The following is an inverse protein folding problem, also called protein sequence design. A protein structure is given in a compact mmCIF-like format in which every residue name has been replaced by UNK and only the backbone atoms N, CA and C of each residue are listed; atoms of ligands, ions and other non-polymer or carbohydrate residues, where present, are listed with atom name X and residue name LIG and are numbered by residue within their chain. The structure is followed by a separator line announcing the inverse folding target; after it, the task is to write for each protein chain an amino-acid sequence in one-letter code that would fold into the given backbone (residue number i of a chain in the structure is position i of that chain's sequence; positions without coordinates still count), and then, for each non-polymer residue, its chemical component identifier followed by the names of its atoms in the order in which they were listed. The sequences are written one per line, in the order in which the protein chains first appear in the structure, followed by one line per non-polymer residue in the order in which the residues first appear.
data_IF_561752684455
#
_entry.id   IF_561752684455
#
_cell.length_a   1.000
_cell.length_b   1.000
_cell.length_c   1.000
_cell.angle_alpha   90.00
_cell.angle_beta   90.00
_cell.angle_gamma   90.00
#
_symmetry.space_group_name_H-M   'P 1'
#
loop_
_entity.id
_entity.type
_entity.pdbx_description
1 polymer ?
#
# COMPACT_ATOMS: atom_id res chain seq x y z
N UNK A 1 -17.60 -36.58 73.59
CA UNK A 1 -17.48 -35.93 72.19
C UNK A 1 -15.86 -35.51 71.78
N UNK A 2 -16.04 -36.14 70.28
CA UNK A 2 -14.56 -36.01 69.53
C UNK A 2 -14.60 -34.66 69.12
N UNK A 3 -13.03 -34.42 68.16
CA UNK A 3 -13.67 -34.43 66.91
C UNK A 3 -11.92 -35.01 66.59
N UNK A 4 -11.59 -35.91 65.53
CA UNK A 4 -11.23 -35.64 64.63
C UNK A 4 -9.77 -35.61 63.89
N UNK A 5 -9.74 -36.70 63.21
CA UNK A 5 -8.31 -37.15 62.34
C UNK A 5 -9.06 -36.34 61.29
N UNK A 6 -8.57 -35.50 60.03
CA UNK A 6 -7.90 -36.63 58.80
C UNK A 6 -6.66 -35.34 58.21
N UNK A 7 -6.14 -35.72 57.02
CA UNK A 7 -5.27 -35.82 56.06
C UNK A 7 -4.00 -35.69 56.46
N UNK A 8 -2.89 -36.39 56.07
CA UNK A 8 -2.17 -36.39 55.17
C UNK A 8 -1.85 -35.62 54.09
N UNK A 9 -0.98 -34.74 53.83
CA UNK A 9 -0.89 -34.07 52.11
C UNK A 9 0.69 -33.94 52.46
N UNK A 10 1.10 -34.49 51.35
CA UNK A 10 2.68 -35.05 51.03
C UNK A 10 2.70 -33.78 50.39
N UNK A 11 3.73 -33.10 50.31
CA UNK A 11 4.88 -32.13 49.88
C UNK A 11 5.16 -32.68 48.31
N UNK A 12 5.06 -32.14 47.01
CA UNK A 12 4.95 -32.19 45.72
C UNK A 12 4.71 -31.27 45.19
N UNK A 13 5.57 -30.04 45.25
CA UNK A 13 5.68 -29.36 44.49
C UNK A 13 6.85 -29.15 43.11
N UNK A 14 5.85 -29.90 41.97
CA UNK A 14 6.64 -29.75 40.66
C UNK A 14 6.38 -29.11 40.14
N UNK A 15 7.10 -27.98 39.92
CA UNK A 15 7.17 -26.50 39.30
C UNK A 15 7.98 -26.98 37.87
N UNK A 16 7.14 -27.15 36.72
CA UNK A 16 7.78 -27.09 35.46
C UNK A 16 6.04 -27.25 34.52
N UNK A 17 6.02 -25.81 34.41
CA UNK A 17 5.40 -24.96 33.17
C UNK A 17 5.47 -23.56 33.00
N UNK A 18 6.91 -23.19 32.45
CA UNK A 18 7.47 -21.80 32.37
C UNK A 18 7.94 -21.42 30.90
N UNK A 19 8.86 -22.61 30.42
CA UNK A 19 9.35 -22.41 29.32
C UNK A 19 8.89 -22.49 27.81
N UNK A 20 7.36 -23.28 27.59
CA UNK A 20 7.02 -23.58 26.34
C UNK A 20 5.88 -22.66 25.79
N UNK A 21 5.69 -22.17 27.08
CA UNK A 21 4.51 -20.55 26.89
C UNK A 21 4.49 -19.43 26.07
N UNK A 22 6.04 -18.72 27.16
CA UNK A 22 6.63 -17.42 26.51
C UNK A 22 7.12 -17.70 25.01
N UNK A 23 7.90 -19.17 24.51
CA UNK A 23 8.25 -18.63 23.01
C UNK A 23 7.61 -18.84 22.08
N UNK A 24 6.11 -19.34 22.21
CA UNK A 24 4.83 -19.04 21.36
C UNK A 24 4.61 -17.73 21.46
N UNK A 25 4.16 -17.19 22.35
CA UNK A 25 3.70 -15.42 22.52
C UNK A 25 5.01 -14.67 22.23
N UNK A 26 6.36 -14.90 21.85
CA UNK A 26 7.17 -14.08 21.43
C UNK A 26 6.58 -14.24 19.84
N UNK A 27 6.99 -15.74 19.57
CA UNK A 27 6.80 -15.87 17.89
C UNK A 27 5.04 -15.43 17.53
N UNK A 28 4.23 -15.78 18.39
CA UNK A 28 2.59 -14.71 17.82
C UNK A 28 2.98 -13.49 17.60
N UNK A 29 3.67 -12.68 18.73
CA UNK A 29 4.00 -11.29 18.53
C UNK A 29 4.40 -10.46 17.17
N UNK A 30 5.76 -11.61 16.78
CA UNK A 30 6.67 -11.33 15.29
C UNK A 30 5.74 -11.51 14.14
N UNK A 31 4.64 -12.57 14.23
CA UNK A 31 3.94 -12.60 13.36
C UNK A 31 2.87 -11.46 12.99
N UNK A 32 2.35 -10.67 14.00
CA UNK A 32 1.52 -9.85 13.96
C UNK A 32 1.78 -8.42 13.68
N UNK A 33 3.28 -7.91 13.33
CA UNK A 33 3.78 -6.84 13.57
C UNK A 33 3.42 -6.27 12.09
N UNK A 34 4.06 -6.75 11.14
CA UNK A 34 3.72 -6.48 9.51
C UNK A 34 2.13 -6.13 9.14
N UNK A 35 1.73 -6.91 9.25
CA UNK A 35 0.36 -7.26 8.98
C UNK A 35 -1.03 -6.08 10.17
N UNK A 36 -0.39 -5.88 11.58
CA UNK A 36 -0.69 -4.58 12.52
C UNK A 36 0.03 -3.22 11.73
N UNK A 37 1.13 -2.97 11.30
CA UNK A 37 1.59 -2.28 10.65
C UNK A 37 0.64 -1.86 9.47
N UNK A 38 -0.04 -2.29 8.42
CA UNK A 38 -0.71 -1.98 7.35
C UNK A 38 -2.16 -1.49 8.01
N UNK A 39 -2.67 -2.22 9.17
CA UNK A 39 -4.05 -2.19 9.45
C UNK A 39 -3.70 -0.84 10.64
N UNK A 40 -2.55 -0.87 10.90
CA UNK A 40 -2.49 0.23 11.73
C UNK A 40 -1.98 1.98 11.09
N UNK A 41 -2.08 1.64 9.31
CA UNK A 41 -1.61 2.75 8.51
C UNK A 41 -3.20 3.21 8.21
N UNK A 42 -4.29 2.47 8.23
CA UNK A 42 -5.32 2.78 7.65
C UNK A 42 -6.68 2.23 8.93
N UNK A 43 -6.76 2.95 9.74
CA UNK A 43 -7.33 2.80 11.07
C UNK A 43 -9.19 2.74 10.54
N UNK A 44 -9.28 3.04 9.36
CA UNK A 44 -10.46 3.22 9.04
C UNK A 44 -10.81 2.57 7.65
N UNK A 45 -12.19 1.62 7.25
CA UNK A 45 -11.81 1.19 5.89
C UNK A 45 -12.71 2.56 4.83
N UNK A 46 -12.08 2.58 3.45
CA UNK A 46 -12.01 3.70 3.10
C UNK A 46 -13.50 3.46 2.67
N UNK A 47 -13.56 5.27 2.81
CA UNK A 47 -15.49 5.55 1.83
C UNK A 47 -15.28 4.85 0.42
N UNK A 48 -17.08 4.83 0.00
CA UNK A 48 -17.13 4.59 -1.21
C UNK A 48 -16.29 5.27 -2.46
N UNK A 49 -16.35 6.77 -1.91
CA UNK A 49 -15.76 7.85 -2.98
C UNK A 49 -14.53 7.70 -2.86
N UNK A 50 -13.80 7.41 -1.46
CA UNK A 50 -12.25 6.74 -1.70
C UNK A 50 -11.80 5.62 -2.67
N UNK A 51 -12.65 4.75 -2.43
CA UNK A 51 -12.93 3.31 -3.49
C UNK A 51 -12.70 3.86 -4.54
N UNK A 52 -13.79 4.51 -4.91
CA UNK A 52 -13.71 5.05 -6.74
C UNK A 52 -12.61 5.56 -7.04
N UNK A 53 -12.04 6.69 -5.88
CA UNK A 53 -11.02 7.73 -6.74
C UNK A 53 -9.58 6.62 -6.50
N UNK A 54 -9.46 5.59 -5.71
CA UNK A 54 -8.20 4.82 -5.99
C UNK A 54 -8.29 3.98 -7.12
N UNK A 55 -9.43 3.38 -7.30
CA UNK A 55 -9.79 2.46 -8.62
C UNK A 55 -9.76 3.36 -10.14
N UNK A 56 -9.56 4.46 -10.02
CA UNK A 56 -9.98 5.63 -10.97
C UNK A 56 -8.56 6.21 -10.86
N UNK A 57 -7.47 6.06 -9.59
CA UNK A 57 -6.15 6.55 -10.23
C UNK A 57 -5.04 5.29 -10.62
N UNK A 58 -5.47 4.00 -9.50
CA UNK A 58 -4.94 2.75 -10.56
C UNK A 58 -5.23 2.67 -12.25
N UNK A 59 -6.10 2.96 -12.14
CA UNK A 59 -6.95 2.84 -13.66
C UNK A 59 -5.35 4.15 -14.88
N UNK A 60 -5.76 5.11 -14.20
CA UNK A 60 -4.99 6.41 -14.50
C UNK A 60 -3.35 5.79 -14.77
N UNK A 61 -3.00 5.52 -13.86
CA UNK A 61 -1.61 4.97 -13.89
C UNK A 61 -1.39 3.83 -14.93
N UNK A 62 -1.89 2.99 -15.12
CA UNK A 62 -2.17 2.01 -16.00
C UNK A 62 -2.06 2.19 -17.56
N UNK A 63 -3.42 3.05 -18.11
CA UNK A 63 -3.27 3.65 -18.71
C UNK A 63 -2.22 4.87 -19.50
N UNK A 64 -1.71 4.83 -18.56
CA UNK A 64 -0.36 6.18 -18.31
C UNK A 64 1.11 5.20 -18.94
N UNK A 65 1.30 4.34 -18.56
CA UNK A 65 1.93 3.50 -18.51
C UNK A 65 2.02 2.73 -20.18
N UNK A 66 0.79 2.10 -20.43
CA UNK A 66 0.28 1.86 -21.74
C UNK A 66 0.95 2.85 -22.77
N UNK A 67 0.24 4.05 -22.67
CA UNK A 67 0.32 5.02 -23.63
C UNK A 67 1.82 5.31 -23.64
N UNK A 68 2.54 5.36 -22.81
CA UNK A 68 3.96 6.00 -22.70
C UNK A 68 4.80 4.58 -23.21
N UNK A 69 4.49 3.28 -22.86
CA UNK A 69 4.83 2.52 -23.88
C UNK A 69 4.99 2.30 -25.06
N UNK A 70 3.26 2.36 -25.45
CA UNK A 70 3.09 2.62 -27.11
C UNK A 70 3.71 3.99 -27.63
N UNK A 71 3.79 5.19 -27.06
CA UNK A 71 4.78 6.38 -28.00
C UNK A 71 5.96 5.63 -27.82
N UNK A 72 6.76 5.32 -26.86
CA UNK A 72 8.20 5.05 -27.33
C UNK A 72 8.39 3.84 -28.33
N UNK A 73 7.89 2.72 -27.78
CA UNK A 73 7.15 1.28 -29.06
C UNK A 73 7.75 2.10 -30.38
N UNK A 74 6.52 3.28 -31.16
CA UNK A 74 6.49 3.88 -31.95
C UNK A 74 7.51 4.68 -32.73
N UNK A 75 8.62 5.04 -31.77
CA UNK A 75 9.68 5.86 -31.39
C UNK A 75 9.13 7.15 -31.41
N UNK A 76 7.88 7.52 -31.04
CA UNK A 76 7.58 9.02 -30.83
C UNK A 76 7.85 9.06 -28.93
N UNK A 77 8.41 10.55 -29.35
CA UNK A 77 8.90 11.38 -28.18
C UNK A 77 10.50 11.14 -27.69
N UNK A 78 11.41 11.76 -28.20
CA UNK A 78 12.61 12.34 -27.85
C UNK A 78 13.17 12.90 -26.40
N UNK A 79 12.84 11.58 -24.78
CA UNK A 79 13.16 11.78 -23.65
C UNK A 79 14.41 12.72 -23.88
N UNK A 80 15.12 13.61 -23.63
CA UNK A 80 16.41 14.50 -23.43
C UNK A 80 16.95 14.14 -22.11
N UNK A 81 16.27 13.53 -21.49
CA UNK A 81 17.09 13.41 -19.62
C UNK A 81 16.92 11.40 -19.92
N UNK A 82 18.69 10.86 -19.72
CA UNK A 82 19.12 9.74 -20.04
C UNK A 82 18.73 8.80 -18.90
N UNK A 83 18.22 9.59 -17.45
CA UNK A 83 17.15 8.86 -16.66
C UNK A 83 15.96 8.00 -17.47
N UNK A 84 15.39 9.57 -17.45
CA UNK A 84 13.81 8.77 -17.71
C UNK A 84 13.78 8.26 -18.63
N UNK A 85 14.31 8.20 -19.89
CA UNK A 85 14.80 7.32 -20.63
C UNK A 85 14.97 5.90 -20.62
N UNK A 86 15.67 5.64 -19.51
CA UNK A 86 15.93 4.28 -18.72
C UNK A 86 14.85 3.46 -18.47
N UNK A 87 13.56 4.68 -17.60
CA UNK A 87 12.99 4.44 -17.14
C UNK A 87 11.71 3.68 -17.67
N UNK A 88 11.51 4.74 -18.81
CA UNK A 88 10.24 4.62 -19.64
C UNK A 88 10.70 3.47 -20.65
N UNK A 89 11.91 2.73 -21.15
CA UNK A 89 12.34 1.90 -21.69
C UNK A 89 12.18 0.56 -20.88
N UNK A 90 11.63 0.67 -19.60
CA UNK A 90 11.34 -0.70 -18.80
C UNK A 90 9.95 -0.27 -18.08
N UNK A 91 8.77 -0.76 -19.10
CA UNK A 91 7.59 -0.81 -18.52
C UNK A 91 7.51 -0.79 -17.09
N UNK A 92 7.91 -2.31 -16.38
CA UNK A 92 7.13 -2.92 -15.10
C UNK A 92 8.34 -1.67 -14.05
N UNK A 93 9.45 -1.55 -14.41
CA UNK A 93 10.00 -0.19 -13.32
C UNK A 93 9.09 1.19 -13.38
N UNK A 94 8.86 1.39 -14.68
CA UNK A 94 7.46 2.61 -14.67
C UNK A 94 6.52 2.87 -14.31
N UNK A 95 6.12 1.38 -13.94
CA UNK A 95 4.54 0.89 -13.14
C UNK A 95 4.97 0.90 -11.58
N UNK A 96 6.44 0.16 -11.28
CA UNK A 96 6.68 0.29 -9.78
C UNK A 96 7.12 1.54 -9.16
N UNK A 97 7.22 2.55 -9.99
CA UNK A 97 7.53 3.44 -9.20
C UNK A 97 6.44 4.52 -9.04
N UNK A 98 5.27 4.55 -9.87
CA UNK A 98 3.95 5.12 -9.65
C UNK A 98 3.06 4.22 -9.24
N UNK A 99 3.00 3.31 -8.39
CA UNK A 99 2.79 2.30 -7.57
C UNK A 99 3.08 2.74 -6.41
N UNK A 100 4.23 2.69 -6.22
CA UNK A 100 5.04 3.67 -5.26
C UNK A 100 4.51 4.61 -4.62
N UNK A 101 4.62 5.88 -5.65
CA UNK A 101 4.03 7.43 -5.70
C UNK A 101 3.05 6.65 -4.99
N UNK A 102 1.89 6.32 -5.39
CA UNK A 102 0.44 6.26 -5.27
C UNK A 102 0.26 5.44 -3.98
N UNK A 103 1.19 4.64 -3.75
CA UNK A 103 1.02 3.70 -2.63
C UNK A 103 1.30 5.01 -0.93
N UNK A 104 2.24 6.42 -1.45
CA UNK A 104 2.70 7.05 -0.57
C UNK A 104 1.71 8.07 -0.52
N UNK A 105 1.35 8.39 -1.80
CA UNK A 105 -0.28 9.30 -1.62
C UNK A 105 -1.68 8.84 -1.12
N UNK A 106 -1.98 7.82 -0.92
CA UNK A 106 -2.96 7.03 -0.26
C UNK A 106 -2.66 6.82 1.29
N UNK A 107 -1.39 6.58 1.94
CA UNK A 107 -0.84 6.30 3.19
C UNK A 107 -0.77 7.93 3.37
N UNK A 108 -0.83 9.41 3.18
CA UNK A 108 -0.68 10.54 3.11
C UNK A 108 -2.28 10.87 3.73
N UNK A 109 -3.04 10.65 2.47
CA UNK A 109 -4.64 10.54 2.61
C UNK A 109 -4.95 9.56 4.00
N UNK A 110 -4.53 8.61 4.08
CA UNK A 110 -5.08 7.89 5.23
C UNK A 110 -4.93 8.59 6.78
N UNK A 111 -3.29 9.27 7.01
CA UNK A 111 -3.00 9.67 7.49
C UNK A 111 -3.59 11.38 8.12
N UNK A 112 -3.76 12.06 7.01
CA UNK A 112 -4.99 13.62 6.77
C UNK A 112 -6.18 12.96 7.51
N UNK A 113 -6.84 11.57 6.98
CA UNK A 113 -7.84 11.45 7.54
C UNK A 113 -8.15 11.15 9.02
N UNK A 114 -6.78 10.79 9.47
CA UNK A 114 -6.79 10.64 11.52
C UNK A 114 -6.97 12.25 12.21
N UNK A 115 -6.84 12.81 11.10
CA UNK A 115 -6.33 14.88 11.69
C UNK A 115 -8.13 15.30 11.55
N UNK A 116 -8.33 15.18 9.84
CA UNK A 116 -9.50 15.97 9.64
C UNK A 116 -10.56 14.60 8.77
N UNK A 117 -11.48 14.03 8.94
CA UNK A 117 -12.75 13.27 8.36
C UNK A 117 -12.41 14.04 6.84
N UNK A 118 -12.13 13.22 6.11
CA UNK A 118 -12.36 13.06 4.58
C UNK A 118 -11.30 13.52 4.15
N UNK A 119 -10.64 14.58 4.34
CA UNK A 119 -9.10 14.80 4.13
C UNK A 119 -8.69 13.46 2.99
N UNK A 120 -8.75 13.02 3.19
CA UNK A 120 -8.10 11.65 2.17
C UNK A 120 -8.98 11.79 0.93
N UNK A 121 -10.03 12.21 0.71
CA UNK A 121 -10.43 12.51 -0.64
C UNK A 121 -9.86 13.69 -1.50
N UNK A 122 -9.73 14.56 -0.54
CA UNK A 122 -9.16 15.82 -1.48
C UNK A 122 -7.45 15.37 -1.90
N UNK A 123 -6.67 14.25 -1.04
CA UNK A 123 -5.62 14.00 -1.36
C UNK A 123 -5.12 13.01 -2.59
N UNK A 124 -6.50 12.11 -2.23
CA UNK A 124 -6.17 11.03 -3.55
C UNK A 124 -6.89 11.51 -4.66
N UNK A 125 -7.82 12.86 -4.96
CA UNK A 125 -8.81 13.76 -6.08
C UNK A 125 -7.50 14.35 -6.42
N UNK A 126 -6.77 15.12 -5.77
CA UNK A 126 -5.27 16.17 -6.05
C UNK A 126 -4.75 15.38 -7.30
N UNK A 127 -4.15 13.94 -6.97
CA UNK A 127 -3.31 12.92 -7.13
C UNK A 127 -4.03 12.12 -8.47
N UNK A 128 -5.67 11.94 -8.56
CA UNK A 128 -6.41 11.78 -9.78
C UNK A 128 -5.78 13.19 -10.76
N UNK A 129 -5.76 14.31 -10.43
CA UNK A 129 -5.83 15.23 -11.14
C UNK A 129 -4.56 15.38 -11.83
N UNK A 130 -3.58 15.36 -10.87
CA UNK A 130 -2.16 15.35 -11.56
C UNK A 130 -2.09 14.54 -12.09
N UNK A 131 -2.34 13.08 -12.06
CA UNK A 131 -1.91 12.03 -13.17
C UNK A 131 -2.93 11.80 -14.51
N UNK A 132 -4.18 12.90 -14.82
CA UNK A 132 -4.61 13.16 -15.99
C UNK A 132 -3.78 13.89 -16.93
N UNK A 133 -3.16 14.51 -15.91
CA UNK A 133 -1.79 15.17 -16.92
C UNK A 133 -0.81 14.74 -17.99
N UNK A 134 0.05 13.51 -17.29
CA UNK A 134 1.07 12.80 -17.88
C UNK A 134 -0.10 11.99 -19.61
N UNK A 135 -1.20 11.40 -18.75
CA UNK A 135 -2.09 10.27 -19.61
C UNK A 135 -2.33 11.81 -20.90
N UNK A 136 -3.08 12.74 -21.07
CA UNK A 136 -3.31 13.81 -22.03
C UNK A 136 -2.02 14.23 -22.55
N UNK A 137 -1.17 13.87 -21.99
CA UNK A 137 -0.43 14.86 -23.10
C UNK A 137 0.55 13.70 -23.81
N UNK A 138 0.53 12.36 -23.09
CA UNK A 138 0.45 10.87 -24.35
C UNK A 138 -0.21 11.11 -25.44
N UNK A 139 -1.69 10.96 -24.74
CA UNK A 139 -2.78 11.42 -25.98
C UNK A 139 -2.51 12.14 -26.96
N UNK A 140 -1.73 13.11 -26.57
CA UNK A 140 -1.38 14.87 -27.58
C UNK A 140 -0.83 14.01 -28.23
N UNK A 141 0.09 13.63 -28.05
CA UNK A 141 1.63 13.12 -28.86
C UNK A 141 1.18 11.88 -29.61
N UNK A 142 0.73 11.16 -28.77
CA UNK A 142 0.11 9.54 -30.31
C UNK A 142 -0.61 10.59 -31.27
N UNK A 143 -1.62 11.10 -31.05
CA UNK A 143 -2.50 11.89 -31.64
C UNK A 143 -2.23 12.97 -32.73
N UNK A 144 -1.43 13.81 -32.73
CA UNK A 144 -0.38 14.35 -33.30
C UNK A 144 0.93 13.70 -34.25
N UNK A 145 1.88 12.42 -33.80
CA UNK A 145 2.72 11.75 -33.96
C UNK A 145 2.34 10.91 -34.92
N UNK A 146 1.20 9.93 -34.78
CA UNK A 146 1.23 8.71 -35.46
C UNK A 146 1.24 9.04 -36.85
N UNK A 147 2.15 8.21 -37.80
CA UNK A 147 1.73 8.24 -39.12
C UNK A 147 0.23 7.47 -39.44
N UNK A 148 -0.51 8.25 -40.03
CA UNK A 148 -1.58 7.50 -41.16
C UNK A 148 -0.94 6.68 -41.91
#
# INVERSE_FOLDING_TARGET
MPPADPCARSDGGVRSVGGRENTRRIVARHREGGLSLLAGLFPRPFTLTEKILLFCLIGLLVCDVATTTYAVGMGIGYEGNPVMTGVTGCPPLHLLLKLAYAGVVVGLGGVADRYVPGAGVYCIGAACAFYVLPLVNNFWVIATCSPV
#
